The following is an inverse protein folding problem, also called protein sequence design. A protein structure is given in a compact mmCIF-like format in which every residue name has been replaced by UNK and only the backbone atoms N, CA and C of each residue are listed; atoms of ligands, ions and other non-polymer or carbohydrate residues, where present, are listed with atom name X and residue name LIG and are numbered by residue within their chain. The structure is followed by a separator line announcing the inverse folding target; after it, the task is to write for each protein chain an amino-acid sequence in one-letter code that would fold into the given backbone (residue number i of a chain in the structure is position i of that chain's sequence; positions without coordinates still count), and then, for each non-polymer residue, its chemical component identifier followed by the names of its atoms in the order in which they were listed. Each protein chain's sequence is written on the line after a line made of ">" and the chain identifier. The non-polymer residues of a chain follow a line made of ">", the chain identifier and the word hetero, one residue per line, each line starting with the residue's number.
data_IF_477346198199
#
_entry.id   IF_477346198199
#
_cell.length_a   1.000
_cell.length_b   1.000
_cell.length_c   1.000
_cell.angle_alpha   90.00
_cell.angle_beta   90.00
_cell.angle_gamma   90.00
#
_symmetry.space_group_name_H-M   'P 1'
#
loop_
_entity.id
_entity.type
_entity.pdbx_description
1 polymer ?
#
# COMPACT_ATOMS: atom_id res chain seq x y z
N UNK A 1 6.71 -6.51 8.23
CA UNK A 1 5.48 -6.62 7.74
C UNK A 1 5.83 -7.86 6.54
N UNK A 2 5.00 -8.77 6.55
CA UNK A 2 5.07 -9.86 5.42
C UNK A 2 4.85 -9.31 4.05
N UNK A 3 5.54 -8.99 3.12
CA UNK A 3 5.08 -8.29 1.45
C UNK A 3 4.05 -9.19 0.80
N UNK A 4 4.68 -10.25 1.14
CA UNK A 4 4.04 -11.72 0.11
C UNK A 4 3.98 -11.49 -1.73
N UNK A 5 4.14 -12.23 -2.49
CA UNK A 5 3.85 -12.12 -3.42
C UNK A 5 2.54 -10.94 -4.03
N UNK A 6 1.54 -12.15 -3.98
CA UNK A 6 0.19 -11.52 -4.38
C UNK A 6 -0.07 -11.22 -6.19
N UNK A 7 -0.98 -10.69 -6.38
CA UNK A 7 -1.15 -10.24 -7.94
C UNK A 7 -1.78 -8.75 -7.76
N UNK A 8 -1.88 -8.34 -9.26
CA UNK A 8 -2.75 -7.34 -9.82
C UNK A 8 -4.59 -7.99 -9.65
N UNK A 9 -5.01 -9.18 -10.03
CA UNK A 9 -6.13 -9.31 -10.13
C UNK A 9 -6.57 -9.64 -8.07
N UNK A 10 -5.65 -10.19 -7.55
CA UNK A 10 -5.94 -10.16 -6.33
C UNK A 10 -6.12 -8.45 -5.59
N UNK A 11 -5.57 -7.62 -6.06
CA UNK A 11 -5.49 -6.41 -5.81
C UNK A 11 -4.73 -6.40 -4.34
N UNK A 12 -3.52 -7.18 -4.12
CA UNK A 12 -3.38 -7.29 -2.79
C UNK A 12 -1.58 -7.91 -3.03
N UNK A 13 -0.71 -7.68 -2.17
CA UNK A 13 0.72 -7.99 -1.84
C UNK A 13 1.49 -7.01 -2.82
N UNK A 14 2.64 -7.25 -3.17
CA UNK A 14 3.70 -6.80 -3.63
C UNK A 14 3.77 -6.45 -5.04
N UNK A 15 3.08 -7.14 -5.88
CA UNK A 15 2.65 -7.38 -7.22
C UNK A 15 2.09 -6.32 -7.78
N UNK A 16 0.92 -6.02 -6.85
CA UNK A 16 -0.18 -5.53 -6.75
C UNK A 16 0.53 -4.03 -6.86
N UNK A 17 1.43 -3.83 -6.01
CA UNK A 17 1.55 -2.47 -5.92
C UNK A 17 3.18 -2.08 -6.66
N UNK A 18 3.45 -2.75 -7.40
CA UNK A 18 4.29 -3.28 -8.95
C UNK A 18 3.20 -2.85 -9.93
N UNK A 19 2.38 -3.39 -10.39
CA UNK A 19 1.12 -2.97 -11.11
C UNK A 19 0.75 -1.63 -11.14
N UNK A 20 0.29 -1.36 -9.97
CA UNK A 20 -0.63 -0.16 -9.76
C UNK A 20 0.22 0.91 -9.52
N UNK A 21 1.57 0.74 -8.96
CA UNK A 21 2.36 2.61 -8.46
C UNK A 21 3.63 2.32 -8.67
N UNK A 22 4.14 1.46 -9.94
CA UNK A 22 5.54 1.55 -10.36
C UNK A 22 5.01 1.53 -12.06
N UNK A 23 3.81 1.72 -12.81
CA UNK A 23 3.02 1.95 -13.58
C UNK A 23 2.67 3.11 -14.40
N UNK A 24 3.46 3.80 -15.20
CA UNK A 24 3.45 4.98 -15.18
C UNK A 24 1.71 5.76 -16.34
N UNK A 25 1.28 4.23 -16.65
CA UNK A 25 0.07 4.40 -17.52
C UNK A 25 -1.12 3.85 -16.20
N UNK A 26 -0.91 3.83 -14.81
CA UNK A 26 -2.24 3.64 -14.16
C UNK A 26 -2.33 5.07 -13.62
N UNK A 27 -3.67 5.26 -13.76
CA UNK A 27 -4.03 6.75 -12.64
C UNK A 27 -4.13 6.56 -11.27
N UNK A 28 -2.57 6.45 -10.64
CA UNK A 28 -2.40 6.45 -9.00
C UNK A 28 -1.56 6.97 -8.76
N UNK A 29 -0.91 7.49 -8.06
CA UNK A 29 0.06 7.95 -7.08
C UNK A 29 1.38 6.81 -7.36
N UNK A 30 2.75 7.72 -7.71
CA UNK A 30 3.52 6.81 -8.35
C UNK A 30 4.76 6.56 -7.75
N UNK A 31 5.53 5.74 -6.91
CA UNK A 31 6.79 5.70 -6.34
C UNK A 31 7.82 6.02 -6.99
N UNK A 32 8.83 6.89 -6.99
CA UNK A 32 9.93 7.36 -7.59
C UNK A 32 10.99 6.45 -6.71
N UNK A 33 11.10 6.25 -5.68
CA UNK A 33 12.11 4.68 -5.32
C UNK A 33 12.28 3.85 -5.88
N UNK A 34 13.22 3.08 -5.95
CA UNK A 34 13.02 1.73 -6.41
C UNK A 34 12.38 0.63 -5.96
N UNK A 35 11.63 -0.77 -6.16
CA UNK A 35 10.88 -1.24 -5.63
C UNK A 35 11.75 -2.40 -4.65
N UNK A 36 13.11 -2.50 -4.81
CA UNK A 36 14.15 -3.24 -3.78
C UNK A 36 14.01 -2.10 -2.54
N UNK A 37 13.93 -0.90 -2.43
CA UNK A 37 14.36 0.31 -1.26
C UNK A 37 12.92 0.15 -1.26
N UNK A 38 11.38 0.36 -1.97
CA UNK A 38 10.42 0.06 -1.44
C UNK A 38 10.65 -0.72 0.22
N UNK A 39 10.50 -2.50 -1.11
CA UNK A 39 10.51 -3.04 0.44
C UNK A 39 11.41 -3.18 1.54
N UNK A 40 12.74 -2.41 1.63
CA UNK A 40 13.56 -1.83 2.74
C UNK A 40 12.78 -1.36 3.55
N UNK A 41 11.87 -0.17 3.14
CA UNK A 41 11.23 0.94 3.73
C UNK A 41 10.19 0.35 4.49
N UNK A 42 9.01 -0.46 3.79
CA UNK A 42 8.24 -1.37 4.09
C UNK A 42 8.43 -2.25 5.20
N UNK A 43 9.89 -2.52 5.21
CA UNK A 43 10.20 -3.20 6.47
C UNK A 43 11.17 -3.40 7.27
N UNK A 44 11.61 -1.95 7.06
CA UNK A 44 11.81 -0.80 8.27
C UNK A 44 10.92 -0.88 9.79
N UNK A 45 11.70 -0.46 11.06
CA UNK A 45 11.28 -0.44 12.12
C UNK A 45 10.40 0.97 12.25
N UNK A 46 10.83 1.89 11.68
CA UNK A 46 9.63 3.03 11.26
C UNK A 46 8.52 2.71 10.91
N UNK A 47 8.61 2.03 10.26
CA UNK A 47 7.32 1.39 8.98
C UNK A 47 6.54 0.88 9.80
N UNK A 48 7.09 -0.26 10.51
CA UNK A 48 6.50 -1.32 11.16
C UNK A 48 5.73 -1.48 12.56
N UNK A 49 6.28 -0.27 13.28
CA UNK A 49 6.38 0.32 14.69
C UNK A 49 5.34 1.29 14.69
N UNK A 50 4.65 2.42 13.12
CA UNK A 50 4.13 2.84 13.06
C UNK A 50 2.40 2.60 13.56
N UNK A 51 1.88 3.24 14.27
CA UNK A 51 0.20 2.71 14.88
C UNK A 51 -0.70 2.79 13.95
N UNK A 52 -1.74 1.67 13.73
CA UNK A 52 -2.63 1.75 12.75
C UNK A 52 -3.64 3.09 12.82
N UNK A 53 -3.73 3.71 11.89
CA UNK A 53 -4.42 5.34 12.09
C UNK A 53 -5.71 5.17 12.02
N UNK A 54 -6.42 4.30 11.35
CA UNK A 54 -7.92 3.42 11.10
C UNK A 54 -7.86 2.28 10.40
N UNK A 55 -9.27 1.77 10.34
CA UNK A 55 -9.33 0.65 9.73
C UNK A 55 -10.47 0.88 8.31
N UNK A 56 -10.18 0.42 7.26
CA UNK A 56 -11.49 0.35 6.28
C UNK A 56 -11.86 -1.36 5.95
N UNK A 57 -13.25 -1.48 5.60
CA UNK A 57 -13.48 -2.22 5.12
C UNK A 57 -13.60 -2.64 3.70
N UNK A 58 -13.76 -3.61 2.89
CA UNK A 58 -13.82 -3.63 2.01
C UNK A 58 -14.55 -5.18 1.40
N UNK A 59 -15.82 -5.47 0.45
CA UNK A 59 -16.47 -6.27 0.42
C UNK A 59 -15.68 -7.24 -0.81
N UNK A 60 -15.43 -8.48 -0.59
CA UNK A 60 -14.36 -9.36 -1.20
C UNK A 60 -15.67 -10.48 -1.87
N UNK A 61 -15.59 -10.57 -3.23
CA UNK A 61 -17.00 -11.45 -3.71
C UNK A 61 -15.70 -12.67 -3.28
N UNK A 62 -15.77 -14.08 -2.61
CA UNK A 62 -15.36 -15.46 -2.60
C UNK A 62 -15.69 -16.09 -3.94
N UNK A 63 -15.12 -17.30 -4.11
CA UNK A 63 -15.68 -18.18 -5.42
C UNK A 63 -17.01 -18.62 -5.49
N UNK A 64 -17.45 -18.93 -4.11
CA UNK A 64 -18.96 -19.68 -4.14
C UNK A 64 -20.00 -18.29 -4.62
N UNK A 65 -19.61 -17.08 -4.21
CA UNK A 65 -20.16 -15.88 -4.55
C UNK A 65 -21.13 -15.77 -3.48
N UNK A 66 -20.09 -15.85 -2.44
CA UNK A 66 -20.22 -14.84 -0.84
C UNK A 66 -19.92 -14.22 -0.68
N UNK A 67 -19.92 -12.29 -0.36
CA UNK A 67 -19.47 -11.19 0.65
C UNK A 67 -18.95 -11.80 1.40
N UNK A 68 -17.34 -11.53 1.61
CA UNK A 68 -16.58 -11.58 3.07
C UNK A 68 -16.47 -9.69 3.07
N UNK A 69 -16.47 -9.53 4.37
CA UNK A 69 -15.74 -7.84 4.81
C UNK A 69 -14.55 -8.07 5.49
N UNK A 70 -13.27 -7.63 4.66
CA UNK A 70 -12.15 -7.54 5.16
C UNK A 70 -11.65 -6.73 5.50
N UNK A 71 -10.93 -6.44 6.82
CA UNK A 71 -10.45 -5.32 7.13
C UNK A 71 -9.33 -5.08 6.52
N UNK A 72 -8.81 -4.08 6.74
CA UNK A 72 -7.57 -3.25 6.15
C UNK A 72 -7.06 -1.93 7.20
N UNK A 73 -6.13 -2.32 7.53
CA UNK A 73 -5.34 -1.45 8.63
C UNK A 73 -4.42 -0.59 7.97
N UNK A 74 -4.71 0.20 8.21
CA UNK A 74 -4.22 1.77 7.30
C UNK A 74 -3.28 2.56 8.20
N UNK A 75 -1.78 2.29 7.57
CA UNK A 75 -0.60 3.54 8.43
C UNK A 75 -0.31 4.23 7.36
N UNK A 76 -0.27 5.56 8.05
CA UNK A 76 -0.14 6.58 7.16
C UNK A 76 1.42 7.26 8.20
N UNK A 77 2.71 7.09 7.07
CA UNK A 77 4.04 7.52 7.65
C UNK A 77 5.09 8.43 6.88
N UNK A 78 5.07 9.54 7.64
CA UNK A 78 5.74 10.06 7.26
C UNK A 78 7.16 10.19 7.16
N UNK A 79 7.94 10.02 6.19
CA UNK A 79 9.26 9.55 5.42
C UNK A 79 10.74 11.09 5.87
N UNK A 80 12.05 10.64 5.79
CA UNK A 80 12.93 11.68 5.76
C UNK A 80 13.09 11.99 4.23
N UNK A 81 12.43 11.52 3.37
CA UNK A 81 12.84 11.72 1.73
C UNK A 81 11.35 11.17 1.25
N UNK A 82 11.30 12.39 -0.13
CA UNK A 82 10.59 12.27 -0.93
C UNK A 82 10.28 10.65 -1.74
N UNK A 83 9.52 10.04 -1.92
CA UNK A 83 9.03 8.30 -1.78
C UNK A 83 8.36 8.73 -3.28
N UNK A 84 7.27 9.16 -3.98
CA UNK A 84 6.65 9.39 -4.73
C UNK A 84 6.22 10.95 -5.23
N UNK A 85 5.40 10.55 -6.04
CA UNK A 85 4.03 11.46 -6.45
C UNK A 85 2.59 10.98 -6.48
N UNK A 86 2.02 11.83 -5.06
CA UNK A 86 0.74 11.57 -4.92
C UNK A 86 -0.03 12.25 -6.10
N UNK A 87 -1.03 11.37 -6.36
CA UNK A 87 -1.70 11.83 -7.51
C UNK A 87 -2.89 12.90 -7.42
N UNK A 88 -3.07 13.06 -6.16
CA UNK A 88 -4.51 14.22 -5.64
C UNK A 88 -3.83 15.44 -5.86
N UNK A 89 -2.57 15.71 -5.43
CA UNK A 89 -1.66 16.58 -5.52
C UNK A 89 -0.91 17.09 -6.14
N UNK A 90 -0.24 16.25 -7.01
CA UNK A 90 0.26 16.17 -8.49
C UNK A 90 2.15 16.37 -8.25
N UNK A 91 2.19 16.56 -6.70
CA UNK A 91 3.54 17.11 -5.78
C UNK A 91 3.85 15.76 -5.69
N UNK A 92 5.52 15.79 -5.65
CA UNK A 92 6.49 15.09 -4.45
C UNK A 92 6.00 14.69 -2.97
N UNK A 93 5.95 13.67 -2.53
CA UNK A 93 5.69 13.36 -1.50
C UNK A 93 6.30 12.59 -0.58
N UNK A 94 6.46 13.03 0.51
CA UNK A 94 7.39 12.01 1.52
C UNK A 94 6.45 10.95 2.22
N UNK A 95 5.13 11.43 2.32
CA UNK A 95 3.75 10.60 3.42
C UNK A 95 3.53 9.38 2.52
N UNK A 96 3.47 8.12 2.83
CA UNK A 96 3.27 6.74 2.36
C UNK A 96 1.80 6.17 3.29
N UNK A 97 1.10 5.81 2.63
CA UNK A 97 0.17 4.93 3.24
C UNK A 97 0.32 3.70 2.96
N UNK A 98 0.27 2.52 4.39
CA UNK A 98 0.29 1.38 4.04
C UNK A 98 -1.36 0.79 4.53
N UNK A 99 -1.36 -0.64 3.69
CA UNK A 99 -2.45 -0.84 4.08
C UNK A 99 -2.00 -2.14 4.45
N UNK A 100 -2.59 -2.85 5.21
CA UNK A 100 -2.24 -4.69 5.74
C UNK A 100 -3.70 -5.24 6.30
N UNK A 101 -3.64 -6.54 6.05
CA UNK A 101 -4.51 -7.59 6.58
C UNK A 101 -4.45 -7.30 8.14
N UNK A 102 -5.05 -8.65 8.56
CA UNK A 102 -5.33 -8.62 9.93
C UNK A 102 -4.13 -9.95 11.00
N UNK A 103 -3.50 -10.17 9.85
CA UNK A 103 -1.83 -11.00 10.19
C UNK A 103 -0.50 -10.04 9.53
N UNK A 104 -1.13 -8.83 9.37
CA UNK A 104 0.31 -8.05 9.19
C UNK A 104 0.41 -8.08 7.83
N UNK A 105 0.21 -9.17 6.80
CA UNK A 105 0.36 -9.13 5.44
C UNK A 105 0.35 -7.85 4.77
N UNK A 106 1.05 -7.24 4.18
CA UNK A 106 1.13 -6.35 2.73
C UNK A 106 -0.52 -6.66 2.11
N UNK A 107 -0.93 -5.33 2.35
CA UNK A 107 -2.60 -5.85 1.05
C UNK A 107 -2.16 -4.36 -0.25
N UNK A 108 -1.44 -3.46 0.17
CA UNK A 108 -0.70 -2.34 -1.07
C UNK A 108 -0.05 -1.10 -0.17
N UNK A 109 0.70 -0.30 -0.46
CA UNK A 109 1.24 1.03 -0.26
C UNK A 109 0.88 1.65 -1.36
N UNK A 110 0.88 2.95 -0.95
CA UNK A 110 0.78 3.84 -2.07
C UNK A 110 1.85 5.51 -1.62
N UNK A 111 2.52 6.18 -2.29
CA UNK A 111 2.76 7.58 -2.01
C UNK A 111 1.33 8.34 -1.63
N UNK A 112 1.20 9.36 -0.70
CA UNK A 112 0.36 10.16 -0.32
C UNK A 112 -0.62 9.44 0.85
N UNK A 113 -1.93 10.23 0.99
CA UNK A 113 -2.93 9.62 2.08
C UNK A 113 -3.59 9.74 0.95
N UNK A 114 -4.58 7.97 1.39
CA UNK A 114 -5.72 7.95 0.74
C UNK A 114 -6.64 8.61 1.38
N UNK A 115 -7.54 9.68 0.76
CA UNK A 115 -9.06 9.65 1.10
C UNK A 115 -10.10 8.90 1.07
#
# INVERSE_FOLDING_TARGET
>A
MNLRNGSAEEGAGFNHVLDRHFNPNKNASQFSVKPDELKSILQSKEVVSTPVSRVLYSDIKLADGSIEKQARYVREVTLDSNIGIDKFSGSPTNIMTVLTDKHGNLVTATPGVIK
#
